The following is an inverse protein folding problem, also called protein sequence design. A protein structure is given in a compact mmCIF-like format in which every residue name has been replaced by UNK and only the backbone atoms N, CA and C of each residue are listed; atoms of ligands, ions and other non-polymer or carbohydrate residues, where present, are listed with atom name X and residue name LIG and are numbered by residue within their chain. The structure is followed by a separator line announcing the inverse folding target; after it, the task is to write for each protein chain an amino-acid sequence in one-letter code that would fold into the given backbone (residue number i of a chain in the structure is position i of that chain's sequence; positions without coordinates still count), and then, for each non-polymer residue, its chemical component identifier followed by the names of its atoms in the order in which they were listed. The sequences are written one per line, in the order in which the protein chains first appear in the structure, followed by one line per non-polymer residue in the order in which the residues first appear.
data_IF_180909830389
#
_entry.id   IF_180909830389
#
_cell.length_a   1.000
_cell.length_b   1.000
_cell.length_c   1.000
_cell.angle_alpha   90.00
_cell.angle_beta   90.00
_cell.angle_gamma   90.00
#
_symmetry.space_group_name_H-M   'P 1'
#
loop_
_entity.id
_entity.type
_entity.pdbx_description
1 polymer ?
#
# COMPACT_ATOMS: atom_id res chain seq x y z
N UNK A 1 2.13 4.89 -75.92
CA UNK A 1 1.47 3.88 -74.34
C UNK A 1 2.12 3.09 -74.31
N UNK A 2 2.41 3.93 -72.88
CA UNK A 2 3.27 2.75 -71.84
C UNK A 2 2.51 3.05 -70.79
N UNK A 3 1.86 1.92 -70.07
CA UNK A 3 1.43 1.73 -68.91
C UNK A 3 1.84 2.12 -67.48
N UNK A 4 1.54 2.47 -66.77
CA UNK A 4 1.74 2.52 -65.37
C UNK A 4 2.54 1.44 -64.19
N UNK A 5 3.85 1.30 -64.10
CA UNK A 5 4.18 0.31 -63.08
C UNK A 5 3.29 0.69 -61.87
N UNK A 6 3.54 -0.59 -61.08
CA UNK A 6 2.45 -0.88 -59.88
C UNK A 6 3.27 -0.12 -58.84
N UNK A 7 2.89 0.59 -57.77
CA UNK A 7 3.08 1.39 -56.70
C UNK A 7 3.06 -0.43 -55.58
N UNK A 8 4.49 -0.30 -55.06
CA UNK A 8 4.85 -1.62 -53.69
C UNK A 8 4.51 -0.34 -52.84
N UNK A 9 3.24 -0.99 -51.72
CA UNK A 9 3.09 -0.78 -50.74
C UNK A 9 3.88 -1.35 -49.51
N UNK A 10 4.57 -0.53 -49.03
CA UNK A 10 5.69 -0.36 -47.60
C UNK A 10 4.37 -0.58 -46.28
N UNK A 11 4.49 -2.15 -46.22
CA UNK A 11 3.65 -1.61 -44.92
C UNK A 11 4.88 -1.96 -44.08
N UNK A 12 4.27 -0.70 -42.88
CA UNK A 12 4.84 -0.06 -41.79
C UNK A 12 5.17 -1.16 -40.81
N UNK A 13 6.01 -1.87 -40.62
CA UNK A 13 6.08 -3.17 -39.32
C UNK A 13 6.17 -2.35 -38.42
N UNK A 14 5.04 -1.89 -37.26
CA UNK A 14 4.67 -1.34 -35.75
C UNK A 14 6.56 -1.59 -35.24
N UNK A 15 7.36 -0.86 -34.79
CA UNK A 15 8.29 -1.08 -33.66
C UNK A 15 7.52 -1.83 -32.59
N UNK A 16 7.42 -3.10 -32.15
CA UNK A 16 7.32 -3.44 -30.83
C UNK A 16 8.28 -2.93 -30.23
N UNK A 17 8.07 -1.70 -29.17
CA UNK A 17 8.99 -1.43 -27.77
C UNK A 17 9.89 -2.71 -27.26
N UNK A 18 10.93 -3.21 -26.88
CA UNK A 18 11.09 -4.05 -26.54
C UNK A 18 10.22 -4.37 -24.76
N UNK A 19 9.82 -5.32 -24.41
CA UNK A 19 9.40 -5.93 -22.91
C UNK A 19 10.58 -4.98 -21.70
N UNK A 20 9.67 -4.13 -21.32
CA UNK A 20 10.20 -3.21 -19.65
C UNK A 20 10.61 -4.48 -19.16
N UNK A 21 12.10 -4.39 -19.02
CA UNK A 21 12.68 -4.79 -18.05
C UNK A 21 13.14 -4.26 -16.28
N UNK A 22 12.50 -5.31 -16.04
CA UNK A 22 12.35 -4.53 -14.32
C UNK A 22 13.84 -4.79 -13.47
N UNK A 23 14.21 -3.79 -12.82
CA UNK A 23 15.39 -4.17 -12.21
C UNK A 23 15.73 -5.04 -11.39
N UNK A 24 14.68 -6.07 -11.00
CA UNK A 24 15.32 -7.30 -10.17
C UNK A 24 14.52 -8.84 -10.85
N UNK A 25 15.36 -9.44 -11.25
CA UNK A 25 14.75 -10.61 -12.31
C UNK A 25 14.09 -12.01 -11.19
N UNK A 26 13.51 -11.18 -10.04
CA UNK A 26 12.75 -11.61 -8.98
C UNK A 26 11.42 -10.91 -8.97
N UNK A 27 11.40 -9.67 -9.93
CA UNK A 27 9.90 -9.21 -10.18
C UNK A 27 9.19 -9.42 -11.81
N UNK A 28 8.35 -9.91 -11.80
CA UNK A 28 7.77 -9.67 -12.72
C UNK A 28 6.35 -9.23 -13.27
N UNK A 29 6.38 -8.01 -14.52
CA UNK A 29 5.44 -7.65 -14.60
C UNK A 29 4.41 -8.32 -15.72
N UNK A 30 3.21 -8.36 -14.95
CA UNK A 30 2.07 -9.05 -15.61
C UNK A 30 0.38 -8.30 -15.28
N UNK A 31 -0.33 -8.86 -16.50
CA UNK A 31 -1.69 -8.69 -16.18
C UNK A 31 -2.73 -9.47 -15.54
N UNK A 32 -3.31 -8.89 -14.64
CA UNK A 32 -3.94 -9.58 -13.68
C UNK A 32 -5.05 -9.93 -14.64
N UNK A 33 -6.48 -10.62 -14.32
CA UNK A 33 -7.25 -11.20 -14.85
C UNK A 33 -8.69 -10.03 -15.29
N UNK A 34 -8.42 -9.34 -14.26
CA UNK A 34 -9.17 -7.60 -14.53
C UNK A 34 -8.39 -7.07 -16.14
N UNK A 35 -7.27 -7.22 -16.36
CA UNK A 35 -6.66 -6.31 -17.89
C UNK A 35 -5.79 -5.17 -16.97
N UNK A 36 -5.88 -5.15 -15.46
CA UNK A 36 -4.89 -3.99 -15.21
C UNK A 36 -3.62 -4.88 -14.84
N UNK A 37 -2.45 -4.19 -14.85
CA UNK A 37 -0.88 -4.56 -14.51
C UNK A 37 -0.73 -4.54 -13.36
N UNK A 38 0.04 -5.48 -12.64
CA UNK A 38 0.71 -5.99 -11.61
C UNK A 38 2.07 -6.24 -11.48
N UNK A 39 2.64 -6.26 -10.72
CA UNK A 39 4.08 -6.96 -10.31
C UNK A 39 3.97 -7.74 -9.33
N UNK A 40 4.62 -8.72 -9.91
CA UNK A 40 4.77 -10.17 -9.08
C UNK A 40 6.38 -10.38 -8.36
N UNK A 41 6.24 -10.28 -7.08
CA UNK A 41 7.82 -10.37 -6.82
C UNK A 41 7.37 -11.58 -5.72
N UNK A 42 8.63 -12.37 -6.73
CA UNK A 42 8.98 -13.76 -6.06
C UNK A 42 10.24 -13.69 -4.96
N UNK A 43 9.71 -14.40 -3.85
CA UNK A 43 11.35 -14.87 -2.76
C UNK A 43 11.62 -15.97 -2.74
N UNK A 44 12.17 -16.31 -1.91
CA UNK A 44 12.43 -17.47 -1.24
C UNK A 44 12.00 -18.55 -1.00
N UNK A 45 11.80 -19.93 -1.56
CA UNK A 45 10.67 -21.38 -1.52
C UNK A 45 9.16 -20.47 -2.11
N UNK A 46 8.20 -20.56 -1.47
CA UNK A 46 6.77 -20.24 -1.78
C UNK A 46 6.20 -18.49 -1.41
N UNK A 47 7.48 -17.72 -1.19
CA UNK A 47 6.53 -16.15 -0.68
C UNK A 47 6.71 -15.24 -1.75
N UNK A 48 5.79 -14.97 -2.06
CA UNK A 48 5.44 -14.39 -3.16
C UNK A 48 4.83 -12.84 -2.43
N UNK A 49 4.81 -12.09 -3.17
CA UNK A 49 4.08 -10.44 -3.13
C UNK A 49 2.86 -10.46 -4.39
N UNK A 50 1.79 -9.22 -4.63
CA UNK A 50 1.87 -8.60 -5.70
C UNK A 50 1.46 -7.71 -5.72
N UNK A 51 1.98 -6.60 -6.38
CA UNK A 51 1.44 -5.35 -6.47
C UNK A 51 0.85 -4.48 -7.80
N UNK A 52 -0.34 -3.94 -7.42
CA UNK A 52 -0.92 -3.56 -8.87
C UNK A 52 -0.38 -1.97 -8.96
N UNK A 53 -0.03 -1.58 -10.13
CA UNK A 53 0.28 -0.31 -10.43
C UNK A 53 -0.77 0.39 -10.41
N UNK A 54 -2.30 0.05 -10.47
CA UNK A 54 -3.20 1.03 -9.65
C UNK A 54 -3.29 1.03 -8.56
N UNK A 55 -3.23 1.98 -8.00
CA UNK A 55 -2.81 2.71 -6.69
C UNK A 55 -1.80 2.14 -5.75
N UNK A 56 -0.87 1.66 -6.41
CA UNK A 56 0.59 1.26 -5.79
C UNK A 56 0.20 -0.18 -4.92
N UNK A 57 -0.76 -0.60 -5.09
CA UNK A 57 -1.06 -1.44 -3.80
C UNK A 57 -0.90 -2.83 -4.33
N UNK A 58 -0.55 -2.92 -2.49
CA UNK A 58 -0.11 -4.62 -2.47
C UNK A 58 -1.07 -5.32 -2.25
N UNK A 59 -2.10 -6.05 -2.96
CA UNK A 59 -3.37 -7.14 -2.84
C UNK A 59 -2.82 -8.67 -2.53
N UNK A 60 -1.64 -9.11 -2.19
CA UNK A 60 -1.20 -10.27 -1.86
C UNK A 60 0.10 -10.33 -1.39
N UNK A 61 0.48 -11.13 -0.14
CA UNK A 61 1.87 -11.29 0.23
C UNK A 61 1.27 -12.81 1.31
N UNK A 62 2.27 -13.78 0.58
CA UNK A 62 2.36 -15.46 0.34
C UNK A 62 3.44 -15.58 1.41
N UNK A 63 3.56 -16.51 2.78
CA UNK A 63 4.72 -16.40 3.40
C UNK A 63 5.06 -17.92 2.71
N UNK A 64 6.55 -18.83 3.05
CA UNK A 64 6.74 -19.78 2.86
C UNK A 64 6.18 -20.80 2.33
N UNK A 65 5.01 -21.10 3.01
CA UNK A 65 4.30 -22.22 3.16
C UNK A 65 2.93 -22.20 1.53
N UNK A 66 2.81 -20.40 1.28
CA UNK A 66 2.04 -20.06 0.50
C UNK A 66 0.84 -19.71 1.05
N UNK A 67 0.46 -19.75 2.28
CA UNK A 67 -0.44 -19.23 2.65
C UNK A 67 -0.63 -17.70 2.75
N UNK A 68 -1.87 -17.37 2.20
CA UNK A 68 -1.93 -15.54 2.00
C UNK A 68 -2.06 -14.79 3.52
N UNK A 69 -1.52 -14.13 3.47
CA UNK A 69 -1.44 -12.87 4.90
C UNK A 69 -2.23 -12.18 5.03
N UNK A 70 -3.06 -11.40 3.44
CA UNK A 70 -3.43 -10.09 3.44
C UNK A 70 -5.10 -10.84 3.02
N UNK A 71 -6.00 -10.08 3.80
CA UNK A 71 -7.03 -10.14 3.33
C UNK A 71 -7.55 -9.39 1.87
N UNK A 72 -7.73 -10.21 0.98
CA UNK A 72 -8.46 -9.30 -0.43
C UNK A 72 -10.06 -9.59 -0.68
N UNK A 73 -11.25 -8.70 -0.85
CA UNK A 73 -12.55 -9.03 -0.68
C UNK A 73 -12.47 -9.49 -1.82
N UNK A 74 -13.98 -10.82 -1.64
CA UNK A 74 -14.07 -10.91 -2.71
C UNK A 74 -14.62 -10.16 -3.66
N UNK A 75 -15.39 -9.49 -3.28
CA UNK A 75 -16.09 -7.82 -3.79
C UNK A 75 -15.11 -7.21 -4.49
N UNK A 76 -13.59 -7.64 -4.31
CA UNK A 76 -13.17 -6.32 -4.81
C UNK A 76 -13.28 -5.77 -5.99
N UNK A 77 -13.64 -4.69 -6.51
CA UNK A 77 -13.44 -4.32 -8.25
C UNK A 77 -11.95 -4.06 -8.60
N UNK A 78 -11.41 -4.46 -9.38
CA UNK A 78 -10.13 -4.24 -10.14
C UNK A 78 -10.45 -3.64 -11.38
N UNK A 79 -11.01 -1.91 -11.32
CA UNK A 79 -11.66 -1.00 -12.44
C UNK A 79 -11.48 0.07 -11.74
N UNK A 80 -10.61 1.09 -12.48
CA UNK A 80 -10.55 2.48 -12.32
C UNK A 80 -12.32 3.23 -12.70
N UNK A 81 -12.49 4.10 -11.79
CA UNK A 81 -11.74 5.14 -10.63
C UNK A 81 -11.86 4.60 -8.96
N UNK A 82 -12.14 3.32 -9.20
CA UNK A 82 -12.60 2.66 -7.43
C UNK A 82 -11.42 2.35 -7.19
N UNK A 83 -11.22 1.98 -6.02
CA UNK A 83 -9.81 1.92 -5.19
C UNK A 83 -10.43 0.08 -4.70
N UNK A 84 -9.27 -0.59 -4.84
CA UNK A 84 -9.10 -2.12 -4.46
C UNK A 84 -9.49 -2.20 -3.47
N UNK A 85 -10.68 -3.43 -2.93
CA UNK A 85 -10.69 -3.57 -1.68
C UNK A 85 -10.30 -4.58 -0.70
N UNK A 86 -9.03 -4.26 -0.22
CA UNK A 86 -8.54 -5.26 0.88
C UNK A 86 -6.84 -4.78 0.52
N UNK A 87 -5.97 -5.57 1.02
CA UNK A 87 -4.20 -5.86 0.42
C UNK A 87 -3.74 -4.06 1.39
N UNK A 88 -3.17 -3.78 1.17
CA UNK A 88 -2.84 -2.61 1.58
C UNK A 88 -2.91 -1.37 1.08
N UNK A 89 -4.14 -0.67 0.62
CA UNK A 89 -4.42 0.56 -0.03
C UNK A 89 -3.91 1.43 0.89
N UNK A 90 -3.76 2.69 0.10
CA UNK A 90 -2.85 4.02 0.00
C UNK A 90 -3.49 5.32 0.74
N UNK A 91 -3.58 5.85 1.06
CA UNK A 91 -4.07 6.94 1.46
C UNK A 91 -2.98 7.93 2.17
N UNK A 92 -3.02 8.79 0.47
CA UNK A 92 -2.63 10.27 0.40
C UNK A 92 -3.18 11.17 -0.35
N UNK A 93 -3.45 11.98 -0.15
CA UNK A 93 -2.66 13.08 1.10
C UNK A 93 -3.57 13.24 2.06
N UNK A 94 -4.64 12.39 2.50
CA UNK A 94 -5.63 12.72 3.47
C UNK A 94 -5.58 11.39 3.61
N UNK A 95 -5.91 11.32 5.06
CA UNK A 95 -6.66 10.36 5.75
C UNK A 95 -7.52 10.02 5.97
N UNK A 96 -8.58 9.31 5.78
CA UNK A 96 -10.13 9.51 6.54
C UNK A 96 -10.85 10.80 5.61
N UNK A 97 -11.20 11.81 6.54
CA UNK A 97 -11.98 12.76 6.05
C UNK A 97 -11.02 14.56 6.59
N UNK A 98 -10.16 13.92 7.30
CA UNK A 98 -9.20 14.99 7.64
C UNK A 98 -9.04 16.22 6.80
N UNK A 99 -10.00 16.71 6.04
CA UNK A 99 -9.08 17.35 4.75
C UNK A 99 -10.49 17.73 3.60
N UNK A 100 -10.20 18.56 2.58
CA UNK A 100 -11.57 18.78 1.79
C UNK A 100 -11.08 17.68 0.37
N UNK A 101 -10.39 16.78 0.83
CA UNK A 101 -10.61 15.46 -0.64
C UNK A 101 -11.55 14.63 -0.15
N UNK A 102 -11.68 13.72 -1.35
CA UNK A 102 -12.41 12.20 -1.33
C UNK A 102 -11.71 11.41 0.29
N UNK A 103 -12.36 10.67 0.64
CA UNK A 103 -12.07 10.02 1.50
C UNK A 103 -10.52 8.92 1.58
N UNK A 104 -9.98 9.11 2.19
CA UNK A 104 -8.46 8.79 1.85
C UNK A 104 -7.62 9.41 1.10
N UNK A 105 -8.34 10.63 0.10
CA UNK A 105 -7.53 10.96 -1.35
C UNK A 105 -7.18 9.96 -2.05
N UNK A 106 -6.44 10.50 -2.91
CA UNK A 106 -6.65 9.96 -4.45
C UNK A 106 -5.89 9.12 -4.74
N UNK A 107 -4.06 8.60 -3.60
CA UNK A 107 -2.87 8.04 -3.89
C UNK A 107 -4.03 6.39 -4.93
N UNK A 108 -4.32 5.81 -3.86
CA UNK A 108 -4.81 4.79 -4.01
C UNK A 108 -5.63 4.39 -5.18
N UNK A 109 -6.24 5.70 -5.85
CA UNK A 109 -7.26 5.61 -7.23
C UNK A 109 -6.46 6.02 -8.35
N UNK A 110 -4.87 6.37 -8.40
CA UNK A 110 -4.14 6.88 -9.49
C UNK A 110 -3.05 5.44 -9.85
N UNK A 111 -2.58 5.25 -11.24
CA UNK A 111 -1.45 4.65 -11.45
C UNK A 111 -0.36 4.94 -11.01
N UNK A 112 0.28 4.53 -10.65
CA UNK A 112 1.88 4.11 -10.29
C UNK A 112 2.70 3.84 -11.49
N UNK A 113 3.79 5.05 -11.21
CA UNK A 113 4.58 4.09 -12.38
C UNK A 113 5.82 3.01 -12.27
N UNK A 114 6.21 2.45 -12.92
CA UNK A 114 8.03 2.14 -12.46
C UNK A 114 8.83 2.99 -12.11
N UNK A 115 9.78 3.40 -11.26
CA UNK A 115 10.83 3.94 -11.22
C UNK A 115 11.94 3.21 -11.14
N UNK A 116 12.35 3.64 -12.38
CA UNK A 116 13.82 2.83 -13.32
C UNK A 116 15.11 3.51 -12.69
N UNK A 117 14.91 4.75 -12.51
CA UNK A 117 16.04 5.30 -11.28
C UNK A 117 15.50 5.90 -10.09
N UNK A 118 15.23 4.77 -9.27
CA UNK A 118 15.39 5.67 -7.97
C UNK A 118 16.34 5.91 -7.24
N UNK A 119 16.23 7.55 -6.41
CA UNK A 119 16.98 7.57 -5.00
C UNK A 119 17.78 6.47 -4.63
N UNK A 120 18.76 6.48 -4.21
CA UNK A 120 19.67 5.06 -3.71
C UNK A 120 18.73 5.25 -2.12
N UNK A 121 18.49 3.75 -1.72
CA UNK A 121 17.43 3.60 -0.52
C UNK A 121 18.13 2.44 -0.02
N UNK A 122 18.61 2.86 1.37
CA UNK A 122 19.48 1.79 2.31
C UNK A 122 18.76 0.98 2.56
N UNK A 123 19.11 -0.34 1.72
CA UNK A 123 18.59 -1.64 1.73
C UNK A 123 19.79 -2.56 2.50
N UNK A 124 19.25 -3.51 2.56
CA UNK A 124 19.93 -4.86 3.01
C UNK A 124 20.23 -5.48 1.91
N UNK A 125 21.74 -5.40 1.53
CA UNK A 125 22.21 -6.15 0.19
C UNK A 125 21.26 -7.55 -0.03
N UNK A 126 20.94 -8.42 0.76
CA UNK A 126 20.38 -9.66 1.01
C UNK A 126 18.87 -9.38 0.72
N UNK A 127 18.40 -8.60 0.15
CA UNK A 127 16.83 -8.11 -0.49
C UNK A 127 17.38 -7.96 -1.76
N UNK A 128 17.16 -9.22 -2.77
CA UNK A 128 17.01 -8.84 -4.02
C UNK A 128 15.56 -9.31 -4.87
N UNK A 129 14.37 -8.90 -3.83
CA UNK A 129 12.81 -8.96 -4.48
C UNK A 129 12.42 -7.69 -4.35
N UNK A 130 12.65 -7.01 -5.14
CA UNK A 130 12.11 -5.49 -5.12
C UNK A 130 11.60 -4.84 -6.40
N UNK A 131 10.72 -4.12 -5.66
CA UNK A 131 10.01 -2.55 -6.76
C UNK A 131 10.05 -1.11 -6.72
N UNK A 132 10.33 -0.68 -7.14
CA UNK A 132 10.22 0.88 -6.92
C UNK A 132 9.63 1.72 -7.97
N UNK A 133 8.01 2.33 -6.59
CA UNK A 133 7.39 2.77 -8.16
C UNK A 133 6.91 4.30 -7.29
N UNK A 134 6.45 5.40 -8.46
CA UNK A 134 6.46 6.69 -8.22
C UNK A 134 4.53 6.95 -8.93
N UNK A 135 4.78 7.92 -8.04
CA UNK A 135 3.36 8.72 -8.08
C UNK A 135 3.68 10.30 -8.20
N UNK A 136 3.41 10.86 -9.42
CA UNK A 136 3.79 12.27 -9.90
C UNK A 136 1.58 12.77 -9.53
N UNK A 137 1.66 14.12 -9.20
CA UNK A 137 0.45 14.64 -9.65
C UNK A 137 -0.12 14.56 -11.35
N UNK A 138 -1.12 14.43 -11.54
CA UNK A 138 -1.67 14.76 -12.60
C UNK A 138 -2.24 16.06 -12.67
N UNK A 139 -2.48 16.97 -14.13
CA UNK A 139 -3.06 17.78 -14.34
C UNK A 139 -4.57 17.59 -13.16
N UNK A 140 -5.32 16.75 -13.26
CA UNK A 140 -6.36 16.66 -12.77
C UNK A 140 -6.52 16.81 -11.05
N UNK A 141 -5.01 16.21 -10.75
CA UNK A 141 -5.02 15.95 -9.63
C UNK A 141 -4.65 17.23 -8.89
N UNK A 142 -3.91 18.07 -9.60
CA UNK A 142 -3.26 19.98 -9.31
C UNK A 142 -4.81 20.60 -9.31
N UNK A 143 -5.77 20.30 -9.84
CA UNK A 143 -7.36 21.07 -9.70
C UNK A 143 -7.70 21.00 -8.38
N UNK A 144 -7.74 19.49 -7.44
CA UNK A 144 -8.32 19.58 -6.47
C UNK A 144 -6.97 19.48 -5.10
N UNK A 145 -5.96 19.44 -5.12
CA UNK A 145 -4.39 19.61 -4.54
C UNK A 145 -3.74 20.08 -5.68
N UNK A 146 -3.80 21.52 -5.32
CA UNK A 146 -2.51 22.51 -5.98
C UNK A 146 -1.21 22.68 -5.30
N UNK A 147 -0.31 21.48 -5.37
CA UNK A 147 0.71 21.04 -4.43
C UNK A 147 1.54 20.05 -5.28
N UNK A 148 2.69 20.08 -5.82
CA UNK A 148 3.30 19.53 -6.74
C UNK A 148 4.57 18.78 -6.09
N UNK A 149 4.13 17.11 -6.13
CA UNK A 149 4.54 16.06 -5.30
C UNK A 149 5.88 15.32 -6.32
N UNK A 150 6.68 14.27 -5.58
CA UNK A 150 6.85 13.07 -6.07
C UNK A 150 6.51 12.07 -4.38
N UNK A 151 6.33 11.23 -4.94
CA UNK A 151 5.78 9.98 -4.30
C UNK A 151 6.23 8.47 -4.32
N UNK A 152 7.13 8.17 -3.74
CA UNK A 152 8.11 7.01 -4.42
C UNK A 152 7.98 5.79 -3.05
N UNK A 153 7.55 4.91 -3.59
CA UNK A 153 7.25 3.66 -2.98
C UNK A 153 8.48 2.28 -3.30
N UNK A 154 8.77 1.79 -2.34
CA UNK A 154 9.62 0.58 -2.62
C UNK A 154 9.14 -0.50 -2.06
N UNK A 155 8.29 -1.66 -2.49
CA UNK A 155 7.88 -2.60 -2.08
C UNK A 155 9.10 -4.04 -1.73
N UNK A 156 9.15 -4.85 -1.27
CA UNK A 156 10.33 -5.53 -0.98
C UNK A 156 9.93 -6.85 -0.40
N UNK A 157 10.34 -7.91 -0.66
CA UNK A 157 10.00 -9.37 0.13
C UNK A 157 11.83 -9.65 0.30
N UNK A 158 11.80 -9.40 1.37
CA UNK A 158 13.24 -10.60 2.47
C UNK A 158 12.80 -11.48 2.14
N UNK A 159 14.04 -12.20 2.64
CA UNK A 159 14.77 -13.84 2.44
C UNK A 159 13.93 -14.83 3.38
N UNK A 160 13.43 -14.18 4.13
CA UNK A 160 12.25 -14.84 5.37
C UNK A 160 11.24 -14.63 5.36
N UNK A 161 10.64 -14.35 3.88
CA UNK A 161 9.52 -13.34 3.41
C UNK A 161 8.85 -12.45 4.40
N UNK A 162 9.39 -11.99 4.85
CA UNK A 162 9.03 -10.37 5.37
C UNK A 162 8.89 -9.37 4.49
N UNK A 163 7.78 -8.58 4.46
CA UNK A 163 6.99 -7.93 3.17
C UNK A 163 7.84 -6.24 3.85
N UNK A 164 8.09 -5.33 3.40
CA UNK A 164 9.01 -4.31 3.69
C UNK A 164 8.31 -3.23 2.42
N UNK A 165 7.46 -1.91 3.25
CA UNK A 165 6.94 -1.21 2.15
C UNK A 165 7.38 0.74 2.99
N UNK A 166 7.95 0.44 2.10
CA UNK A 166 9.50 1.97 2.05
C UNK A 166 8.85 3.18 1.32
N UNK A 167 7.99 4.30 2.12
CA UNK A 167 7.34 5.80 1.39
C UNK A 167 8.32 7.03 1.36
N UNK A 168 8.73 7.50 0.34
CA UNK A 168 9.39 8.81 0.63
C UNK A 168 8.61 9.74 -0.42
N UNK A 169 8.20 10.80 0.27
CA UNK A 169 7.57 11.85 -0.35
C UNK A 169 8.34 13.41 -0.45
N UNK A 170 8.21 13.83 -1.49
CA UNK A 170 9.07 15.15 -1.88
C UNK A 170 8.38 16.36 -2.34
N UNK A 171 8.36 17.12 -1.18
CA UNK A 171 7.75 18.18 -2.12
C UNK A 171 8.56 19.24 -3.67
N UNK A 172 7.66 18.40 -4.85
CA UNK A 172 8.64 19.53 -6.21
C UNK A 172 7.79 20.94 -6.42
N UNK A 173 7.25 21.48 -5.62
CA UNK A 173 6.70 23.04 -6.19
C UNK A 173 7.77 23.58 -6.43
N UNK A 174 7.55 24.78 -7.71
CA UNK A 174 9.06 25.54 -7.91
C UNK A 174 8.81 26.73 -7.53
N UNK A 175 7.85 26.90 -6.72
CA UNK A 175 7.76 28.16 -6.15
C UNK A 175 8.21 27.84 -4.50
N UNK A 176 8.63 26.90 -4.30
CA UNK A 176 9.29 26.75 -2.91
C UNK A 176 8.26 26.54 -1.64
N UNK A 177 6.74 26.42 -1.95
CA UNK A 177 5.27 26.76 -1.21
C UNK A 177 5.68 25.08 -0.34
N UNK A 178 5.76 25.18 1.37
CA UNK A 178 4.94 23.72 1.56
C UNK A 178 3.83 23.36 1.41
N UNK A 179 3.58 22.04 1.63
CA UNK A 179 2.35 21.37 1.81
C UNK A 179 2.32 20.76 3.49
N UNK A 180 0.79 20.44 3.76
CA UNK A 180 0.87 19.54 4.48
C UNK A 180 0.05 18.54 3.98
N UNK A 181 0.32 16.91 4.78
CA UNK A 181 -0.33 15.73 4.04
C UNK A 181 -0.74 14.77 5.22
N UNK A 182 -1.56 14.42 5.46
CA UNK A 182 -2.01 12.85 6.09
C UNK A 182 -1.59 11.52 5.13
N UNK A 183 -0.93 10.48 5.55
CA UNK A 183 -0.36 9.42 5.09
C UNK A 183 -0.88 8.17 5.97
N UNK A 184 -0.77 7.10 5.38
CA UNK A 184 -1.18 5.87 5.63
C UNK A 184 -1.67 4.36 5.09
N UNK A 185 -0.79 3.90 5.63
CA UNK A 185 -1.01 2.19 5.08
C UNK A 185 -2.26 1.52 5.58
N UNK A 186 -3.07 1.08 4.60
CA UNK A 186 -4.33 0.58 5.38
C UNK A 186 -4.33 -0.67 5.01
N UNK A 187 -3.63 -1.69 5.44
CA UNK A 187 -3.02 -2.85 5.75
C UNK A 187 -4.39 -3.32 6.16
N UNK A 188 -4.65 -4.81 5.11
CA UNK A 188 -5.78 -5.67 5.73
C UNK A 188 -5.17 -6.86 5.65
N UNK A 189 -4.98 -7.53 6.81
CA UNK A 189 -4.67 -8.94 7.29
C UNK A 189 -5.58 -10.06 6.81
N UNK A 190 -5.27 -11.25 6.83
CA UNK A 190 -5.94 -12.53 6.50
C UNK A 190 -5.79 -13.34 7.94
N UNK A 191 -6.68 -13.20 8.47
CA UNK A 191 -7.18 -13.88 9.71
C UNK A 191 -8.07 -15.57 9.75
N UNK A 192 -8.23 -15.98 10.41
CA UNK A 192 -8.87 -17.30 10.18
C UNK A 192 -10.35 -17.25 10.79
N UNK A 193 -10.27 -16.69 12.29
CA UNK A 193 -11.38 -16.28 13.02
C UNK A 193 -10.66 -15.23 14.02
N UNK A 194 -11.58 -13.77 13.57
CA UNK A 194 -11.38 -12.51 14.49
C UNK A 194 -11.52 -13.08 16.12
N UNK A 195 -12.22 -13.58 16.64
CA UNK A 195 -12.44 -13.92 17.83
C UNK A 195 -11.32 -14.71 18.22
N UNK A 196 -10.29 -15.02 18.16
CA UNK A 196 -9.47 -15.45 18.58
C UNK A 196 -8.24 -14.74 18.17
N UNK A 197 -7.99 -13.42 17.71
CA UNK A 197 -7.18 -12.70 17.15
C UNK A 197 -6.83 -12.06 18.63
N UNK A 198 -5.73 -11.79 18.82
CA UNK A 198 -5.39 -10.39 19.94
C UNK A 198 -3.89 -9.74 18.99
N UNK A 199 -3.85 -8.23 19.45
CA UNK A 199 -3.16 -7.44 19.18
C UNK A 199 -2.06 -6.99 20.05
N UNK A 200 -1.00 -7.31 20.24
CA UNK A 200 0.01 -7.08 21.25
C UNK A 200 0.84 -5.50 21.27
N UNK A 201 1.48 -5.08 22.11
CA UNK A 201 2.61 -4.17 22.00
C UNK A 201 2.21 -2.94 21.64
N UNK A 202 0.76 -2.25 22.16
CA UNK A 202 -0.83 -1.18 22.02
C UNK A 202 -0.66 -0.56 23.78
N UNK A 203 -0.12 -1.10 24.63
CA UNK A 203 -0.45 -0.97 25.66
C UNK A 203 -0.21 0.37 25.79
N UNK A 204 -0.11 0.71 27.24
CA UNK A 204 -0.45 2.51 27.63
C UNK A 204 -0.74 3.46 26.20
N UNK A 205 -0.91 3.03 25.33
CA UNK A 205 -1.44 3.85 24.30
C UNK A 205 -2.28 4.77 23.97
N UNK A 206 -2.50 5.97 24.25
CA UNK A 206 -3.77 7.03 23.42
C UNK A 206 -4.38 6.56 22.16
N UNK A 207 -5.89 6.33 22.48
CA UNK A 207 -6.15 6.46 21.13
C UNK A 207 -7.73 7.15 21.36
N UNK A 208 -8.22 7.40 19.59
CA UNK A 208 -9.49 7.90 19.48
C UNK A 208 -10.81 6.59 19.48
N UNK A 209 -11.38 6.79 19.74
CA UNK A 209 -12.41 5.81 19.56
C UNK A 209 -14.04 6.62 18.51
N UNK A 210 -13.92 5.78 17.40
CA UNK A 210 -14.81 6.51 16.56
C UNK A 210 -16.07 6.24 16.76
N UNK A 211 -16.40 4.98 17.35
CA UNK A 211 -17.66 4.24 17.75
C UNK A 211 -18.47 5.75 18.95
N UNK A 212 -17.09 6.10 19.66
CA UNK A 212 -17.82 7.20 20.80
C UNK A 212 -17.16 8.25 20.37
N UNK A 213 -18.03 8.84 19.37
CA UNK A 213 -17.10 10.32 18.93
C UNK A 213 -16.17 11.39 19.02
N UNK A 214 -15.07 10.30 18.95
CA UNK A 214 -14.07 10.65 19.06
C UNK A 214 -13.31 10.89 20.43
N UNK A 215 -14.27 10.28 21.41
CA UNK A 215 -13.41 10.50 23.10
C UNK A 215 -11.88 9.59 22.99
N UNK A 216 -10.83 10.22 23.97
CA UNK A 216 -9.67 10.07 24.10
C UNK A 216 -9.49 8.46 25.33
N UNK A 217 -9.04 7.89 25.02
CA UNK A 217 -9.10 6.38 25.85
C UNK A 217 -7.28 6.09 26.05
N UNK A 218 -6.86 5.89 26.74
CA UNK A 218 -5.55 4.98 27.09
C UNK A 218 -5.73 3.09 27.08
N UNK A 219 -5.13 3.09 26.20
CA UNK A 219 -5.54 1.42 26.32
C UNK A 219 -4.90 0.81 27.50
N UNK A 220 -5.16 0.06 28.41
CA UNK A 220 -4.74 -0.74 29.55
C UNK A 220 -4.09 -2.03 29.55
N UNK A 221 -5.06 -2.92 28.35
CA UNK A 221 -4.97 -3.92 28.52
C UNK A 221 -3.43 -4.55 27.93
N UNK A 222 -2.82 -5.93 28.10
CA UNK A 222 -1.59 -6.16 27.16
C UNK A 222 -1.63 -6.65 26.06
N UNK A 223 -3.28 -6.78 25.61
CA UNK A 223 -3.36 -6.76 23.95
C UNK A 223 -5.12 -6.40 23.86
N UNK A 224 -5.48 -5.91 22.44
CA UNK A 224 -6.17 -5.36 21.71
C UNK A 224 -6.93 -6.89 21.37
N UNK A 225 -8.02 -7.14 22.18
CA UNK A 225 -8.90 -8.53 21.64
C UNK A 225 -10.74 -8.28 21.22
N UNK A 226 -11.02 -8.68 20.14
CA UNK A 226 -12.20 -8.26 18.92
C UNK A 226 -13.54 -9.48 19.80
N UNK A 227 -14.32 -8.94 20.30
CA UNK A 227 -15.65 -9.38 20.89
C UNK A 227 -17.04 -8.67 20.20
N UNK A 228 -16.83 -7.54 19.20
CA UNK A 228 -17.65 -7.16 19.03
C UNK A 228 -17.12 -6.46 17.64
N UNK A 229 -17.91 -5.63 16.84
CA UNK A 229 -17.80 -4.59 16.24
C UNK A 229 -16.63 -3.46 16.63
N UNK A 230 -15.05 -3.56 16.18
CA UNK A 230 -14.53 -2.46 17.02
C UNK A 230 -13.81 -1.81 15.76
N UNK A 231 -14.51 0.09 15.64
CA UNK A 231 -13.91 0.87 14.93
C UNK A 231 -13.26 1.83 15.75
N UNK A 232 -11.61 1.58 16.15
CA UNK A 232 -11.23 2.28 17.20
C UNK A 232 -9.94 2.90 16.14
N UNK A 233 -9.70 4.05 16.03
CA UNK A 233 -8.54 4.82 15.88
C UNK A 233 -7.55 5.10 16.87
N UNK A 234 -6.86 4.45 16.80
CA UNK A 234 -5.51 4.20 18.00
C UNK A 234 -4.77 5.75 17.06
N UNK A 235 -4.98 6.58 17.89
CA UNK A 235 -3.96 7.86 17.50
C UNK A 235 -2.69 7.71 18.09
N UNK A 236 -1.46 7.01 17.74
CA UNK A 236 -0.77 7.05 18.87
C UNK A 236 -0.12 8.29 18.40
N UNK A 237 0.05 9.39 19.55
CA UNK A 237 0.63 10.54 19.96
C UNK A 237 1.83 9.92 20.23
N UNK A 238 2.59 9.47 19.53
CA UNK A 238 4.22 9.78 19.52
C UNK A 238 4.71 11.03 19.19
N UNK A 239 4.73 11.96 19.88
CA UNK A 239 5.13 13.58 19.70
C UNK A 239 6.74 13.24 18.79
N UNK A 240 6.51 12.94 17.44
CA UNK A 240 7.79 13.36 16.74
C UNK A 240 6.95 14.28 15.84
N UNK A 241 7.67 15.59 16.06
CA UNK A 241 7.08 16.90 15.25
C UNK A 241 6.54 16.44 14.12
N UNK A 242 5.27 16.73 13.47
CA UNK A 242 4.74 16.64 12.25
C UNK A 242 4.63 15.45 11.71
N UNK A 243 4.43 14.37 12.42
CA UNK A 243 4.11 12.80 12.03
C UNK A 243 2.72 12.38 12.65
N UNK A 244 1.84 12.18 11.79
CA UNK A 244 0.24 11.69 12.79
C UNK A 244 0.57 9.79 12.60
N UNK A 245 0.54 9.01 13.69
CA UNK A 245 0.11 7.92 13.63
C UNK A 245 -1.01 7.53 13.94
N UNK A 246 -1.58 6.95 12.61
CA UNK A 246 -3.10 6.34 13.03
C UNK A 246 -2.72 4.52 12.98
N UNK A 247 -3.64 3.89 14.00
CA UNK A 247 -3.69 2.34 13.51
C UNK A 247 -4.97 2.22 13.81
N UNK A 248 -6.01 1.80 12.61
CA UNK A 248 -7.17 1.63 12.59
C UNK A 248 -7.58 0.32 12.71
N UNK A 249 -7.97 -0.28 13.90
CA UNK A 249 -8.39 -1.80 13.76
C UNK A 249 -10.05 -1.88 13.60
N UNK A 250 -10.41 -2.04 12.53
CA UNK A 250 -11.62 -2.38 12.04
C UNK A 250 -11.92 -3.80 12.22
N UNK A 251 -12.85 -4.60 12.77
CA UNK A 251 -13.80 -5.41 13.02
C UNK A 251 -14.96 -6.28 12.30
N UNK A 252 -14.81 -6.61 11.01
CA UNK A 252 -16.06 -7.30 10.41
C UNK A 252 -15.61 -8.90 10.28
N UNK A 253 -15.91 -9.69 11.01
CA UNK A 253 -16.10 -11.26 10.95
C UNK A 253 -14.81 -12.00 10.25
N UNK A 254 -14.02 -11.80 9.93
CA UNK A 254 -12.73 -12.15 9.06
C UNK A 254 -11.63 -11.19 8.92
N UNK A 255 -11.90 -10.01 9.33
CA UNK A 255 -10.87 -9.05 9.17
C UNK A 255 -10.06 -8.21 10.24
N UNK A 256 -8.85 -7.92 9.99
CA UNK A 256 -7.75 -6.68 10.75
C UNK A 256 -7.26 -5.79 10.09
N UNK A 257 -7.60 -4.49 10.22
CA UNK A 257 -6.73 -3.09 9.26
C UNK A 257 -5.88 -2.59 10.01
N UNK A 258 -4.61 -2.45 9.56
CA UNK A 258 -4.09 -1.27 10.65
C UNK A 258 -3.34 -0.55 9.28
N UNK A 259 -2.98 1.03 10.02
CA UNK A 259 -2.68 1.73 9.82
C UNK A 259 -1.13 2.22 10.35
N UNK A 260 0.11 1.99 9.33
CA UNK A 260 1.27 1.76 10.02
C UNK A 260 2.06 2.94 9.25
N UNK A 261 2.88 4.05 9.93
CA UNK A 261 3.39 5.33 9.33
C UNK A 261 4.88 4.66 8.62
N UNK A 262 5.63 5.61 8.08
CA UNK A 262 7.20 5.25 7.77
C UNK A 262 8.23 6.38 8.47
N UNK A 263 9.59 6.35 8.65
CA UNK A 263 9.78 5.12 9.55
C UNK A 263 9.84 4.86 11.30
N UNK A 264 9.13 4.25 11.62
CA UNK A 264 8.38 3.84 12.73
C UNK A 264 8.93 2.33 13.47
N UNK A 265 10.44 2.21 13.30
CA UNK A 265 10.52 0.50 13.83
C UNK A 265 9.37 0.73 15.46
N UNK A 266 7.97 0.27 15.16
CA UNK A 266 7.61 -0.22 16.72
C UNK A 266 8.26 -1.36 17.22
N UNK A 267 8.23 -0.84 18.49
CA UNK A 267 8.09 -1.77 19.35
C UNK A 267 6.98 -3.26 18.93
N UNK A 268 7.25 -4.11 18.42
CA UNK A 268 7.31 -5.73 18.42
C UNK A 268 5.21 -5.63 17.96
N UNK A 269 4.41 -4.85 17.49
CA UNK A 269 3.27 -5.14 17.04
C UNK A 269 3.31 -6.30 16.66
N UNK A 270 2.35 -6.90 17.50
CA UNK A 270 2.61 -8.48 17.10
C UNK A 270 1.13 -9.39 17.60
N UNK A 271 0.42 -9.99 16.07
CA UNK A 271 -0.78 -10.33 16.36
C UNK A 271 -0.70 -11.77 16.27
N UNK A 272 -1.44 -12.06 17.41
CA UNK A 272 -1.05 -13.84 17.64
C UNK A 272 -2.92 -14.54 17.65
N UNK A 273 -3.04 -15.36 17.69
CA UNK A 273 -3.86 -16.57 18.25
C UNK A 273 -4.42 -16.53 19.47
N UNK A 274 -5.35 -16.52 19.90
CA UNK A 274 -5.59 -16.05 21.65
C UNK A 274 -5.00 -17.41 21.98
N UNK A 275 -4.08 -18.34 22.43
CA UNK A 275 -3.47 -19.30 23.23
C UNK A 275 -5.04 -19.26 24.60
N UNK A 276 -5.41 -21.01 24.66
CA UNK A 276 -6.13 -21.34 25.77
C UNK A 276 -5.40 -21.52 26.49
N UNK A 277 -5.55 -20.71 27.57
CA UNK A 277 -4.88 -20.42 28.87
C UNK A 277 -5.72 -21.55 29.44
N UNK A 278 -5.43 -22.61 29.67
CA UNK A 278 -6.34 -23.88 30.11
C UNK A 278 -6.27 -23.79 31.64
#
# INVERSE_FOLDING_TARGET
MAGPAPAVAASAAASQSPPMQLPSPFAELVKGSSGLEKIVLRGARNCCAEIYLYGGQVTSWKNDNGEELLFLSSKAIFKPPKAIRGGIPICFPQFGTHGNLEQHGFARNRFWTIDNNPPPLPVNPAIKAYVDLILKPSEEDLKIWPHSFEFRLRVSLGPSGDLSLTSRIRNTNTDGRPFSYTFAYHTYFSVSDISEVRVEGLETMDYLDNLKAKERFTEQGDAIVFESEVSNLLMLNIIIPNQYVTVMIFSMSRLIKFILPHPLKLPSLIMRRKEHLS
#
